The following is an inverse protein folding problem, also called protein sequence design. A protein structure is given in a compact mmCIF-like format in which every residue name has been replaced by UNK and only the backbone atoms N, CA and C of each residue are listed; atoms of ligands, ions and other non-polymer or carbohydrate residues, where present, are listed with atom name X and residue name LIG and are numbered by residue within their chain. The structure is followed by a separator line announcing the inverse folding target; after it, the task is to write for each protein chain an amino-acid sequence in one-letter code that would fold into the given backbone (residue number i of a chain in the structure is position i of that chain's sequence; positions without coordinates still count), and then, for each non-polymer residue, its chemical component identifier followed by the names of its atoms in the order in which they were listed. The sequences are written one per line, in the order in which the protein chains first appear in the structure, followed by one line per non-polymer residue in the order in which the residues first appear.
data_IF_984456476338
#
_entry.id   IF_984456476338
#
_cell.length_a   1.000
_cell.length_b   1.000
_cell.length_c   1.000
_cell.angle_alpha   90.00
_cell.angle_beta   90.00
_cell.angle_gamma   90.00
#
_symmetry.space_group_name_H-M   'P 1'
#
loop_
_entity.id
_entity.type
_entity.pdbx_description
1 polymer ?
#
# COMPACT_ATOMS: atom_id res chain seq x y z
N UNK A 1 4.58 15.32 -7.52
CA UNK A 1 4.15 15.77 -6.18
C UNK A 1 5.12 14.54 -5.20
N UNK A 2 5.37 14.77 -4.50
CA UNK A 2 6.47 13.87 -3.97
C UNK A 2 5.69 12.96 -2.43
N UNK A 3 6.09 12.15 -2.22
CA UNK A 3 5.12 11.45 -1.43
C UNK A 3 6.16 10.54 -0.64
N UNK A 4 5.79 10.52 0.97
CA UNK A 4 6.30 9.32 1.33
C UNK A 4 5.52 8.04 1.62
N UNK A 5 5.82 7.26 1.23
CA UNK A 5 5.46 5.77 0.72
C UNK A 5 5.62 4.66 1.60
N UNK A 6 4.60 4.31 2.52
CA UNK A 6 4.96 3.21 3.60
C UNK A 6 4.23 1.97 2.64
N UNK A 7 4.87 0.70 2.70
CA UNK A 7 4.46 -0.40 2.44
C UNK A 7 4.31 -1.37 3.55
N UNK A 8 3.07 -2.29 3.68
CA UNK A 8 2.96 -2.99 5.06
C UNK A 8 2.32 -4.18 4.08
N UNK A 9 2.96 -5.14 4.36
CA UNK A 9 2.89 -6.80 4.10
C UNK A 9 2.33 -7.21 5.23
N UNK A 10 1.22 -8.03 4.94
CA UNK A 10 0.42 -9.11 5.88
C UNK A 10 0.17 -10.16 5.61
N UNK A 11 0.69 -11.36 5.93
CA UNK A 11 0.16 -12.72 5.60
C UNK A 11 -0.20 -13.59 6.71
N UNK A 12 -1.25 -13.79 5.66
CA UNK A 12 -2.75 -14.80 7.16
C UNK A 12 -1.55 -16.00 7.32
N UNK A 13 -1.52 -16.51 8.33
CA UNK A 13 -1.22 -17.46 9.21
C UNK A 13 -2.49 -18.02 10.24
N UNK A 14 -1.83 -19.45 9.98
CA UNK A 14 -2.49 -19.97 11.13
C UNK A 14 -2.28 -19.99 12.65
N UNK A 15 -2.83 -19.31 13.14
CA UNK A 15 -2.36 -19.25 14.55
C UNK A 15 -1.11 -18.65 15.09
N UNK A 16 -0.40 -18.26 14.26
CA UNK A 16 0.60 -17.69 14.42
C UNK A 16 0.90 -16.55 14.51
N UNK A 17 2.17 -15.57 15.22
CA UNK A 17 2.33 -13.93 15.20
C UNK A 17 2.85 -13.97 13.65
N UNK A 18 2.14 -13.15 12.84
CA UNK A 18 2.11 -12.24 11.42
C UNK A 18 3.27 -11.25 11.68
N UNK A 19 4.56 -12.23 10.90
CA UNK A 19 5.23 -10.85 10.93
C UNK A 19 5.02 -9.99 9.78
N UNK A 20 4.82 -8.78 9.98
CA UNK A 20 4.40 -7.67 9.07
C UNK A 20 5.51 -7.19 8.67
N UNK A 21 6.07 -6.82 7.70
CA UNK A 21 7.02 -6.42 6.69
C UNK A 21 6.81 -4.59 6.75
N UNK A 22 7.45 -4.22 6.94
CA UNK A 22 7.12 -2.55 6.29
C UNK A 22 8.59 -2.24 5.63
N UNK A 23 7.97 -1.01 5.05
CA UNK A 23 9.26 -0.64 4.18
C UNK A 23 9.03 1.15 3.89
N UNK A 24 9.85 1.96 3.84
CA UNK A 24 9.23 2.82 3.72
C UNK A 24 10.37 3.78 2.31
N UNK A 25 9.42 4.25 2.00
CA UNK A 25 10.67 5.01 0.49
C UNK A 25 9.86 6.25 0.43
N UNK A 26 10.81 6.92 -0.43
CA UNK A 26 9.93 8.51 -1.10
C UNK A 26 9.61 7.80 -2.19
N UNK A 27 8.60 8.65 -2.57
CA UNK A 27 8.42 8.18 -4.25
C UNK A 27 7.92 9.88 -5.13
N UNK A 28 8.21 9.52 -6.23
CA UNK A 28 7.56 11.05 -6.57
C UNK A 28 6.62 10.58 -7.98
N UNK A 29 5.51 11.06 -7.71
CA UNK A 29 4.46 10.83 -8.68
C UNK A 29 3.22 11.75 -8.54
N UNK A 30 2.39 11.70 -10.13
CA UNK A 30 1.68 12.63 -10.22
C UNK A 30 -0.08 11.82 -10.06
N UNK A 31 0.78 10.60 -9.63
CA UNK A 31 -0.91 9.47 -9.86
C UNK A 31 -0.38 8.67 -8.52
N UNK A 32 -0.57 8.67 -7.65
CA UNK A 32 -0.16 7.11 -6.46
C UNK A 32 -0.93 6.11 -6.82
N UNK A 33 -2.10 6.57 -7.20
CA UNK A 33 -3.31 5.14 -7.71
C UNK A 33 -2.80 4.36 -8.62
N UNK A 34 -2.21 5.04 -9.92
CA UNK A 34 -1.58 4.96 -10.97
C UNK A 34 -0.50 4.06 -10.88
N UNK A 35 0.25 4.70 -9.87
CA UNK A 35 1.99 4.05 -9.46
C UNK A 35 1.54 3.06 -8.80
N UNK A 36 0.60 2.39 -7.52
CA UNK A 36 0.26 1.59 -7.38
C UNK A 36 -0.10 -0.18 -8.59
N UNK A 37 -0.86 0.51 -9.44
CA UNK A 37 -1.22 -0.34 -10.23
C UNK A 37 -0.37 -0.64 -11.22
N UNK A 38 0.79 -0.23 -11.79
CA UNK A 38 2.14 -0.61 -12.21
C UNK A 38 2.48 -1.21 -11.33
N UNK A 39 2.52 -1.59 -10.18
CA UNK A 39 3.62 -2.02 -9.02
C UNK A 39 2.24 -3.55 -9.06
N UNK A 40 1.41 -3.87 -8.89
CA UNK A 40 0.59 -5.00 -8.71
C UNK A 40 -0.72 -4.91 -10.05
N UNK A 41 -0.29 -5.31 -11.47
CA UNK A 41 -1.10 -5.10 -12.50
C UNK A 41 -2.49 -6.39 -12.44
N UNK A 42 -3.14 -6.35 -12.60
CA UNK A 42 -4.03 -7.33 -12.35
C UNK A 42 -5.13 -7.58 -11.39
N UNK A 43 -4.56 -6.84 -10.28
CA UNK A 43 -4.72 -6.94 -8.66
C UNK A 43 -5.86 -5.83 -8.76
N UNK A 44 -6.77 -6.07 -8.34
CA UNK A 44 -8.05 -5.07 -7.52
C UNK A 44 -7.54 -4.62 -6.27
N UNK A 45 -7.74 -3.08 -6.68
CA UNK A 45 -7.37 -1.68 -5.51
C UNK A 45 -8.37 -1.27 -4.89
N UNK A 46 -8.28 -1.31 -3.62
CA UNK A 46 -9.48 -0.66 -2.59
C UNK A 46 -8.70 0.94 -2.31
N UNK A 47 -9.50 1.62 -2.56
CA UNK A 47 -8.44 3.33 -2.12
C UNK A 47 -9.03 3.98 -1.83
N UNK A 48 -9.14 4.77 -0.03
CA UNK A 48 -9.45 5.32 0.83
C UNK A 48 -8.68 6.36 0.74
N UNK A 49 -9.11 7.69 1.42
CA UNK A 49 -8.61 8.18 1.84
C UNK A 49 -8.60 9.00 3.36
N UNK A 50 -7.70 9.34 4.21
CA UNK A 50 -7.87 9.12 5.67
C UNK A 50 -7.93 10.83 6.13
N UNK A 51 -8.61 11.11 7.43
CA UNK A 51 -9.43 12.68 7.85
C UNK A 51 -7.75 13.15 7.56
N UNK A 52 -6.72 13.13 7.49
CA UNK A 52 -5.37 13.98 7.54
C UNK A 52 -5.05 13.84 5.89
N UNK A 53 -5.40 13.43 5.32
CA UNK A 53 -5.14 13.64 3.36
C UNK A 53 -4.47 12.20 3.04
N UNK A 54 -3.75 11.82 3.99
CA UNK A 54 -3.12 9.89 3.71
C UNK A 54 -3.98 9.32 2.53
N UNK A 55 -3.25 8.75 1.70
CA UNK A 55 -3.90 7.98 0.79
C UNK A 55 -3.79 6.68 0.88
N UNK A 56 -4.53 5.65 1.56
CA UNK A 56 -4.33 4.30 1.61
C UNK A 56 -4.88 3.61 0.23
N UNK A 57 -4.27 2.85 -0.44
CA UNK A 57 -4.58 1.88 -1.52
C UNK A 57 -4.16 0.34 -0.71
N UNK A 58 -5.32 -0.35 -1.24
CA UNK A 58 -4.90 -1.87 -0.32
C UNK A 58 -5.38 -2.98 -1.34
N UNK A 59 -4.21 -4.00 -2.08
CA UNK A 59 -4.57 -5.04 -2.41
C UNK A 59 -4.23 -6.32 -1.51
N UNK A 60 -4.82 -7.37 -2.21
CA UNK A 60 -5.06 -8.79 -2.03
C UNK A 60 -4.15 -9.32 -3.41
N UNK A 61 -3.32 -10.41 -3.20
CA UNK A 61 -3.27 -11.01 -3.82
C UNK A 61 -2.81 -12.49 -3.05
N UNK A 62 -3.53 -13.52 -3.25
CA UNK A 62 -2.86 -15.32 -3.42
C UNK A 62 -3.39 -15.10 -1.46
N UNK A 63 -4.13 -13.82 -0.75
CA UNK A 63 -4.47 -14.18 0.69
C UNK A 63 -3.29 -13.27 1.38
N UNK A 64 -2.13 -12.97 0.34
CA UNK A 64 -1.10 -11.75 1.19
C UNK A 64 -1.75 -10.29 1.03
N UNK A 65 -1.93 -9.69 1.95
CA UNK A 65 -2.49 -8.39 2.06
C UNK A 65 -1.42 -7.42 2.28
N UNK A 66 -1.39 -6.45 0.71
CA UNK A 66 -0.45 -5.44 0.67
C UNK A 66 -1.12 -3.97 1.24
N UNK A 67 -0.74 -2.85 1.73
CA UNK A 67 -1.34 -2.05 2.07
C UNK A 67 -0.13 -0.60 1.35
N UNK A 68 -0.53 -0.10 1.28
CA UNK A 68 0.34 1.20 0.56
C UNK A 68 -0.24 2.72 0.88
N UNK A 69 0.79 3.18 1.98
CA UNK A 69 0.01 4.64 2.26
C UNK A 69 1.10 5.69 1.73
N UNK A 70 0.22 6.67 0.80
CA UNK A 70 1.20 7.61 0.82
C UNK A 70 0.76 9.21 1.58
N UNK A 71 1.95 9.29 1.80
CA UNK A 71 1.50 10.67 2.71
C UNK A 71 2.44 11.87 1.47
N UNK A 72 1.77 13.09 1.45
CA UNK A 72 2.32 14.12 0.82
C UNK A 72 3.60 14.87 1.82
N UNK A 73 4.65 14.79 0.81
CA UNK A 73 5.90 15.41 1.58
C UNK A 73 6.08 16.83 1.34
#
# INVERSE_FOLDING_TARGET
MQYELVIEERQPTCGGRLPTKSKIMSVSTDDPVAYVKGLEPGNELEVSTLDDGTLVVQTEHNGLWIRYEFTEE
#
